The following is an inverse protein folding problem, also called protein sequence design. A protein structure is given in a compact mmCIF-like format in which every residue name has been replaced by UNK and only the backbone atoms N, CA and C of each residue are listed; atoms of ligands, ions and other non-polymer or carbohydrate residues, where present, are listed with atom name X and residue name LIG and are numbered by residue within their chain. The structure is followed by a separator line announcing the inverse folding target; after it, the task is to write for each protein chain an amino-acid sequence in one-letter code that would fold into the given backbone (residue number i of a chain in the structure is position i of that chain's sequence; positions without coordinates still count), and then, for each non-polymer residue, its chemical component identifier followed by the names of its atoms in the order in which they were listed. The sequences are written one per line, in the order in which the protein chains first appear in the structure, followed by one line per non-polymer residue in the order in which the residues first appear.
data_IF_768869693971
#
_entry.id   IF_768869693971
#
_cell.length_a   1.000
_cell.length_b   1.000
_cell.length_c   1.000
_cell.angle_alpha   90.00
_cell.angle_beta   90.00
_cell.angle_gamma   90.00
#
_symmetry.space_group_name_H-M   'P 1'
#
loop_
_entity.id
_entity.type
_entity.pdbx_description
1 polymer ?
#
# COMPACT_ATOMS: atom_id res chain seq x y z
N UNK A 1 -8.04 -0.77 18.54
CA UNK A 1 -7.97 -1.65 18.32
C UNK A 1 -7.38 -2.71 17.17
N UNK A 2 -6.73 -1.88 16.33
CA UNK A 2 -6.94 -2.49 14.68
C UNK A 2 -5.66 -2.28 14.10
N UNK A 3 -4.46 -2.75 14.78
CA UNK A 3 -2.77 -3.27 14.19
C UNK A 3 -2.64 -4.48 14.44
N UNK A 4 -2.92 -5.28 15.20
CA UNK A 4 -2.68 -6.29 15.22
C UNK A 4 -2.89 -7.50 13.97
N UNK A 5 -4.31 -6.97 13.17
CA UNK A 5 -5.07 -7.60 12.36
C UNK A 5 -4.14 -7.45 10.78
N UNK A 6 -3.70 -6.20 10.67
CA UNK A 6 -3.41 -5.79 9.47
C UNK A 6 -1.64 -6.15 9.50
N UNK A 7 -0.80 -6.23 10.39
CA UNK A 7 0.21 -6.81 10.45
C UNK A 7 0.50 -8.49 10.27
N UNK A 8 -0.53 -9.00 11.11
CA UNK A 8 -0.39 -10.33 10.40
C UNK A 8 -1.33 -11.21 9.32
N UNK A 9 -2.10 -10.02 8.83
CA UNK A 9 -2.68 -10.05 7.17
C UNK A 9 -1.05 -9.80 5.87
N UNK A 10 -0.46 -9.03 6.61
CA UNK A 10 0.90 -8.19 5.79
C UNK A 10 1.74 -9.81 6.06
N UNK A 11 2.14 -10.40 7.30
CA UNK A 11 2.71 -10.89 7.35
C UNK A 11 2.57 -12.54 6.44
N UNK A 12 1.52 -12.94 6.59
CA UNK A 12 1.13 -13.76 6.33
C UNK A 12 1.27 -13.37 4.47
N UNK A 13 0.34 -12.65 3.84
CA UNK A 13 0.29 -12.61 2.50
C UNK A 13 1.77 -12.82 2.15
N UNK A 14 2.78 -11.73 2.55
CA UNK A 14 4.92 -11.76 2.13
C UNK A 14 5.06 -13.07 2.42
N UNK A 15 4.34 -14.00 3.22
CA UNK A 15 5.25 -15.07 3.52
C UNK A 15 5.15 -16.27 2.29
N UNK A 16 3.72 -16.25 2.05
CA UNK A 16 3.26 -16.76 0.82
C UNK A 16 3.99 -16.22 -0.18
N UNK A 17 3.88 -14.89 -0.86
CA UNK A 17 5.03 -14.75 -1.94
C UNK A 17 5.92 -15.22 -2.38
N UNK A 18 7.27 -14.99 -1.10
CA UNK A 18 8.55 -15.39 -0.55
C UNK A 18 8.71 -17.23 -0.73
N UNK A 19 7.76 -17.92 -0.85
CA UNK A 19 7.60 -19.52 -0.87
C UNK A 19 7.56 -19.60 -2.75
N UNK A 20 6.78 -18.78 -3.07
CA UNK A 20 6.79 -18.57 -4.69
C UNK A 20 8.45 -18.30 -5.46
N UNK A 21 9.42 -17.82 -4.96
CA UNK A 21 10.30 -17.87 -5.20
C UNK A 21 11.13 -18.55 -6.06
N UNK A 22 12.23 -18.37 -7.06
CA UNK A 22 13.35 -19.80 -7.20
C UNK A 22 12.16 -20.41 -8.67
N UNK A 23 11.06 -20.33 -8.92
CA UNK A 23 10.62 -21.24 -9.93
C UNK A 23 10.64 -20.29 -11.12
N UNK A 24 10.68 -19.08 -11.49
CA UNK A 24 10.91 -18.48 -13.08
C UNK A 24 10.89 -17.15 -12.66
N UNK A 25 12.32 -17.23 -13.44
CA UNK A 25 12.86 -15.49 -13.39
C UNK A 25 12.18 -14.17 -13.60
N UNK A 26 10.99 -14.37 -14.86
CA UNK A 26 10.43 -13.26 -14.78
C UNK A 26 9.11 -13.07 -13.44
N UNK A 27 8.98 -14.18 -13.46
CA UNK A 27 7.96 -13.89 -12.03
C UNK A 27 8.94 -13.25 -10.69
N UNK A 28 9.71 -13.97 -10.56
CA UNK A 28 11.01 -13.45 -9.55
C UNK A 28 11.36 -12.29 -9.75
N UNK A 29 11.81 -11.85 -10.86
CA UNK A 29 11.88 -10.52 -10.32
C UNK A 29 10.57 -9.50 -10.67
N UNK A 30 9.28 -9.86 -10.64
CA UNK A 30 8.12 -8.89 -10.81
C UNK A 30 7.92 -9.04 -9.39
N UNK A 31 7.78 -10.16 -8.88
CA UNK A 31 7.52 -10.56 -6.64
C UNK A 31 8.44 -9.62 -6.09
N UNK A 32 9.73 -9.64 -6.85
CA UNK A 32 10.65 -8.72 -5.73
C UNK A 32 10.53 -7.37 -6.06
N UNK A 33 10.06 -6.61 -7.03
CA UNK A 33 10.05 -5.69 -7.61
C UNK A 33 8.32 -5.16 -6.80
N UNK A 34 7.56 -5.68 -6.44
CA UNK A 34 6.55 -5.82 -5.65
C UNK A 34 6.67 -5.72 -4.01
N UNK A 35 7.25 -6.74 -3.63
CA UNK A 35 7.85 -6.67 -2.00
C UNK A 35 8.51 -5.66 -1.60
N UNK A 36 9.70 -4.97 -2.66
CA UNK A 36 10.34 -4.19 -2.49
C UNK A 36 9.41 -2.86 -2.06
N UNK A 37 8.61 -2.44 -2.79
CA UNK A 37 7.77 -1.08 -3.04
C UNK A 37 6.99 -1.23 -2.00
N UNK A 38 6.18 -2.07 -1.66
CA UNK A 38 5.12 -2.52 -0.40
C UNK A 38 6.12 -2.43 0.73
N UNK A 39 7.22 -2.71 0.77
CA UNK A 39 8.49 -2.27 2.04
C UNK A 39 8.51 -1.28 1.85
N UNK A 40 8.90 -0.62 1.15
CA UNK A 40 8.89 0.84 1.16
C UNK A 40 7.99 1.89 1.53
N UNK A 41 6.98 1.94 1.02
CA UNK A 41 5.76 2.63 1.07
C UNK A 41 5.60 2.16 2.89
N UNK A 42 5.50 1.46 3.58
CA UNK A 42 5.30 0.98 5.18
C UNK A 42 6.41 1.14 5.43
N UNK A 43 7.62 1.10 4.67
CA UNK A 43 8.87 2.02 5.97
C UNK A 43 8.51 3.43 6.11
N UNK A 44 7.91 3.83 5.38
CA UNK A 44 8.12 5.47 5.42
C UNK A 44 6.64 5.85 5.97
N UNK A 45 5.43 4.98 5.67
CA UNK A 45 4.34 5.28 6.86
C UNK A 45 4.62 5.26 7.99
N UNK A 46 5.28 4.04 8.84
CA UNK A 46 5.62 3.75 9.97
C UNK A 46 6.54 4.99 10.79
N UNK A 47 7.60 4.81 9.98
CA UNK A 47 8.60 5.70 10.91
C UNK A 47 9.52 6.71 9.83
N UNK A 48 8.91 6.99 8.76
CA UNK A 48 9.84 7.54 7.59
C UNK A 48 8.94 8.95 7.73
N UNK A 49 9.59 10.18 6.28
CA UNK A 49 9.03 11.41 6.85
C UNK A 49 7.59 11.80 6.54
N UNK A 50 6.49 10.70 6.04
CA UNK A 50 5.21 10.49 6.33
C UNK A 50 4.80 10.46 7.93
N UNK A 51 5.29 9.58 8.27
CA UNK A 51 5.21 9.53 9.89
C UNK A 51 5.45 10.96 10.67
N UNK A 52 6.96 11.23 10.53
CA UNK A 52 7.24 12.83 10.74
C UNK A 52 6.16 13.87 10.95
N UNK A 53 5.35 13.67 9.67
CA UNK A 53 4.30 14.93 9.40
C UNK A 53 3.28 14.53 10.00
N UNK A 54 2.67 13.21 9.87
CA UNK A 54 1.47 13.39 10.16
C UNK A 54 1.40 13.25 11.88
N UNK A 55 2.42 12.88 12.49
CA UNK A 55 2.82 13.13 14.09
C UNK A 55 2.84 14.26 14.11
N UNK A 56 3.68 15.20 13.99
CA UNK A 56 3.89 16.52 14.09
C UNK A 56 2.13 17.29 13.82
N UNK A 57 1.54 16.97 12.96
CA UNK A 57 0.51 17.51 12.40
C UNK A 57 -0.29 16.99 13.39
N UNK A 58 -0.60 15.85 13.92
CA UNK A 58 -1.58 15.67 15.37
C UNK A 58 -1.20 16.26 16.13
N UNK A 59 0.43 15.99 16.92
CA UNK A 59 0.43 16.83 17.86
C UNK A 59 0.33 18.21 17.87
N UNK A 60 -0.09 18.83 17.11
CA UNK A 60 -0.66 20.50 16.94
C UNK A 60 -1.98 20.47 16.68
N UNK A 61 -2.89 19.65 16.81
CA UNK A 61 -4.00 19.68 16.86
C UNK A 61 -3.97 19.34 17.96
N UNK A 62 -4.07 18.58 19.01
CA UNK A 62 -3.74 18.57 20.49
C UNK A 62 -2.82 19.50 21.25
N UNK A 63 -2.12 20.89 20.63
CA UNK A 63 -1.64 21.72 21.43
C UNK A 63 -3.33 23.05 21.09
N UNK A 64 -3.47 22.77 20.09
CA UNK A 64 -4.71 23.57 19.65
C UNK A 64 -6.29 23.22 20.70
N UNK A 65 -6.03 22.04 20.15
CA UNK A 65 -7.48 21.48 21.91
C UNK A 65 -6.58 22.04 23.20
N UNK A 66 -5.64 22.29 23.76
CA UNK A 66 -5.17 22.39 24.96
C UNK A 66 -5.54 23.62 25.40
N UNK A 67 -5.47 24.55 24.11
CA UNK A 67 -5.73 25.93 23.87
C UNK A 67 -6.72 26.79 23.99
N UNK A 68 -7.62 26.04 23.21
CA UNK A 68 -9.18 26.50 22.66
C UNK A 68 -10.13 25.94 23.21
N UNK A 69 -9.85 24.54 23.49
CA UNK A 69 -10.65 22.87 24.01
C UNK A 69 -10.91 22.11 22.95
N UNK A 70 -11.98 21.15 23.46
CA UNK A 70 -12.18 20.19 22.23
C UNK A 70 -12.46 20.59 20.89
N UNK A 71 -13.60 21.58 20.78
CA UNK A 71 -14.01 22.00 19.66
C UNK A 71 -13.41 23.31 19.02
N UNK A 72 -12.05 23.24 19.23
CA UNK A 72 -10.97 24.29 18.52
C UNK A 72 -11.37 24.44 16.94
N UNK A 73 -11.70 23.53 16.68
CA UNK A 73 -12.00 23.48 15.00
C UNK A 73 -13.25 24.57 14.70
N UNK A 74 -14.40 24.68 15.51
CA UNK A 74 -15.03 25.76 15.67
C UNK A 74 -14.56 27.46 15.65
N UNK A 75 -13.38 27.27 16.27
CA UNK A 75 -12.84 28.77 16.24
C UNK A 75 -12.27 29.36 15.37
N UNK A 76 -12.48 30.13 14.30
CA UNK A 76 -11.82 30.51 13.49
C UNK A 76 -10.42 30.98 13.64
N UNK A 77 -9.31 31.28 14.65
CA UNK A 77 -8.59 31.56 14.78
C UNK A 77 -7.63 30.52 14.75
N UNK A 78 -8.32 29.40 15.52
CA UNK A 78 -7.27 27.87 15.72
C UNK A 78 -7.52 27.40 14.55
N UNK A 79 -8.51 27.33 13.64
CA UNK A 79 -8.66 27.11 12.10
C UNK A 79 -7.34 27.55 11.30
N UNK A 80 -7.25 28.71 11.88
CA UNK A 80 -5.81 29.83 10.69
C UNK A 80 -4.90 29.33 11.24
N UNK A 81 -4.87 28.93 12.38
CA UNK A 81 -3.23 28.32 12.97
C UNK A 81 -2.83 27.17 12.72
N UNK A 82 -4.21 26.34 12.35
CA UNK A 82 -3.68 24.93 12.12
C UNK A 82 -3.62 24.30 10.57
N UNK A 83 -4.29 25.73 9.51
CA UNK A 83 -3.47 25.44 8.36
C UNK A 83 -2.84 25.41 7.70
N UNK A 84 -1.42 25.88 8.37
CA UNK A 84 -0.10 25.76 7.93
C UNK A 84 0.41 24.06 7.93
N UNK A 85 -0.25 23.64 9.21
CA UNK A 85 0.14 22.17 9.62
C UNK A 85 -0.27 21.34 9.03
N UNK A 86 -2.03 21.50 8.34
CA UNK A 86 -2.69 20.70 7.23
C UNK A 86 -1.92 20.76 6.07
N UNK A 87 -1.57 21.84 5.18
CA UNK A 87 -0.64 21.81 4.22
C UNK A 87 0.29 21.31 4.12
N UNK A 88 1.25 21.39 5.48
CA UNK A 88 2.68 20.36 5.12
C UNK A 88 2.42 19.06 5.11
N UNK A 89 1.22 18.12 5.85
CA UNK A 89 0.97 17.07 5.96
C UNK A 89 0.74 16.79 4.46
N UNK A 90 -0.69 17.52 4.46
CA UNK A 90 -0.80 17.27 2.60
C UNK A 90 0.04 17.39 1.80
N UNK A 91 0.88 18.33 2.17
CA UNK A 91 2.06 18.15 0.95
C UNK A 91 3.28 16.82 1.28
N UNK A 92 3.43 16.25 2.56
CA UNK A 92 3.99 15.00 2.56
C UNK A 92 3.45 13.85 1.95
N UNK A 93 1.92 13.70 2.10
CA UNK A 93 0.80 12.41 1.46
C UNK A 93 0.98 12.49 0.12
N UNK A 94 0.94 13.56 -0.11
CA UNK A 94 1.01 13.85 -1.88
C UNK A 94 2.62 13.32 -2.26
N UNK A 95 3.79 13.62 -1.59
CA UNK A 95 4.92 12.86 -2.18
C UNK A 95 4.75 11.86 -1.93
N UNK A 96 4.74 11.18 -0.84
CA UNK A 96 4.65 9.87 -0.21
C UNK A 96 4.10 8.99 -1.57
N UNK A 97 2.79 9.36 -1.82
CA UNK A 97 1.72 8.64 -2.44
C UNK A 97 2.65 8.84 -4.43
N UNK A 98 3.24 9.84 -4.78
CA UNK A 98 4.63 9.87 -6.21
C UNK A 98 5.48 9.02 -5.90
N UNK A 99 6.13 9.32 -4.37
CA UNK A 99 7.63 8.32 -4.19
C UNK A 99 7.62 6.96 -4.06
N UNK A 100 6.55 6.34 -3.37
CA UNK A 100 6.33 4.94 -2.74
C UNK A 100 4.77 4.14 -3.03
N UNK A 101 3.60 5.02 -3.18
CA UNK A 101 2.25 4.45 -3.77
C UNK A 101 1.86 4.03 -4.89
N UNK A 102 2.60 4.94 -6.15
CA UNK A 102 2.51 4.56 -7.51
C UNK A 102 3.70 3.40 -7.96
N UNK A 103 4.57 3.62 -7.64
CA UNK A 103 5.49 2.70 -8.16
C UNK A 103 5.15 1.26 -7.34
N UNK A 104 4.29 0.97 -6.24
CA UNK A 104 3.95 0.01 -5.33
C UNK A 104 2.91 -0.20 -6.20
N UNK A 105 1.87 0.77 -7.03
CA UNK A 105 0.61 -0.28 -7.61
C UNK A 105 0.65 -0.47 -9.46
N UNK A 106 2.10 0.20 -9.68
CA UNK A 106 3.40 -0.19 -10.47
C UNK A 106 3.09 -1.62 -10.60
N UNK A 107 3.99 -1.95 -9.61
CA UNK A 107 4.77 -3.35 -9.27
C UNK A 107 3.49 -4.20 -9.06
N UNK A 108 2.30 -3.58 -8.36
CA UNK A 108 1.09 -4.73 -8.30
C UNK A 108 0.50 -5.61 -9.42
N UNK A 109 0.60 -3.93 -10.37
CA UNK A 109 -0.18 -4.40 -11.74
C UNK A 109 0.98 -5.43 -12.36
N UNK A 110 1.97 -4.89 -12.32
CA UNK A 110 3.01 -5.77 -13.47
C UNK A 110 3.51 -6.94 -12.96
N UNK A 111 3.03 -7.53 -11.84
CA UNK A 111 2.78 -9.25 -11.11
C UNK A 111 1.98 -9.96 -11.77
N UNK A 112 0.67 -8.79 -11.50
CA UNK A 112 -0.94 -9.82 -11.63
C UNK A 112 -0.70 -9.83 -13.15
N UNK A 113 -0.15 -9.15 -13.81
CA UNK A 113 -0.28 -9.59 -15.76
C UNK A 113 1.43 -10.62 -15.81
N UNK A 114 2.43 -10.66 -14.52
CA UNK A 114 3.53 -11.62 -15.12
C UNK A 114 2.42 -13.13 -14.95
N UNK A 115 2.83 -14.15 -15.47
CA UNK A 115 2.01 -15.55 -16.01
C UNK A 115 2.85 -15.81 -14.68
N UNK A 116 1.67 -16.74 -13.18
CA UNK A 116 2.27 -17.23 -12.38
C UNK A 116 3.17 -18.90 -12.72
N UNK A 117 3.91 -19.16 -12.68
CA UNK A 117 4.92 -20.25 -12.55
C UNK A 117 4.41 -21.63 -12.38
N UNK A 118 3.34 -21.47 -10.97
CA UNK A 118 3.26 -22.67 -10.18
C UNK A 118 1.69 -22.77 -9.98
N UNK A 119 1.15 -23.58 -8.82
CA UNK A 119 -0.28 -23.31 -8.54
C UNK A 119 0.17 -21.92 -6.95
N UNK A 120 1.23 -22.66 -6.41
CA UNK A 120 1.53 -21.55 -4.98
C UNK A 120 1.06 -20.27 -5.79
N UNK A 121 1.94 -20.10 -6.90
CA UNK A 121 2.18 -18.65 -7.58
C UNK A 121 0.61 -18.16 -7.62
N UNK A 122 -0.06 -19.31 -8.77
CA UNK A 122 -1.51 -18.57 -8.85
C UNK A 122 -2.41 -18.06 -7.51
N UNK A 123 -2.58 -18.67 -6.65
CA UNK A 123 -3.06 -18.32 -5.84
C UNK A 123 -2.85 -17.28 -4.68
N UNK A 124 -1.19 -17.08 -4.70
CA UNK A 124 -0.75 -15.84 -4.23
C UNK A 124 -1.44 -14.50 -4.94
N UNK A 125 -1.10 -14.91 -6.32
CA UNK A 125 -1.32 -13.98 -7.14
C UNK A 125 -2.76 -13.54 -7.01
N UNK A 126 -3.98 -14.34 -6.98
CA UNK A 126 -5.45 -14.11 -6.45
C UNK A 126 -5.41 -13.35 -4.96
N UNK A 127 -5.05 -13.90 -4.17
CA UNK A 127 -4.87 -13.12 -3.16
C UNK A 127 -4.38 -11.50 -3.17
N UNK A 128 -3.28 -11.20 -3.77
CA UNK A 128 -2.43 -10.18 -3.60
C UNK A 128 -3.60 -9.14 -4.82
N UNK A 129 -4.47 -9.66 -5.56
CA UNK A 129 -5.49 -8.85 -6.47
C UNK A 129 -6.19 -8.45 -5.84
N UNK A 130 -6.74 -9.15 -4.93
CA UNK A 130 -7.69 -9.10 -4.07
C UNK A 130 -7.11 -7.71 -2.78
N UNK A 131 -6.14 -7.90 -2.23
CA UNK A 131 -5.44 -6.68 -1.12
C UNK A 131 -5.35 -5.83 -1.64
N UNK A 132 -4.41 -5.77 -3.32
CA UNK A 132 -4.45 -4.35 -4.09
C UNK A 132 -5.89 -3.79 -4.21
N UNK A 133 -7.14 -4.94 -4.22
CA UNK A 133 -8.31 -4.17 -4.81
C UNK A 133 -7.79 -3.38 -6.36
N UNK A 134 -6.88 -5.00 -7.15
CA UNK A 134 -6.86 -4.27 -8.64
C UNK A 134 -7.69 -4.14 -9.61
N UNK A 135 -9.13 -4.82 -9.45
CA UNK A 135 -10.46 -4.68 -10.11
C UNK A 135 -11.14 -3.39 -10.19
N UNK A 136 -10.80 -2.23 -8.96
CA UNK A 136 -11.17 -1.04 -8.87
C UNK A 136 -9.92 0.04 -9.28
N UNK A 137 -8.95 -0.65 -9.68
CA UNK A 137 -7.35 0.35 -10.37
C UNK A 137 -8.12 0.57 -11.96
N UNK A 138 -8.24 1.73 -11.83
CA UNK A 138 -8.68 2.50 -13.65
C UNK A 138 -7.35 2.43 -14.45
N UNK A 139 -6.32 1.99 -14.26
CA UNK A 139 -4.87 2.15 -14.81
C UNK A 139 -4.76 0.27 -15.00
N UNK A 140 -4.95 -0.52 -14.56
CA UNK A 140 -5.24 -2.33 -15.10
C UNK A 140 -5.72 -2.49 -16.03
N UNK A 141 -4.89 -3.12 -17.05
CA UNK A 141 -5.63 -2.87 -18.72
C UNK A 141 -6.05 -4.36 -18.61
N UNK A 142 -6.59 -4.75 -17.40
CA UNK A 142 -6.86 -6.69 -18.03
C UNK A 142 -7.78 -6.94 -16.85
N UNK A 143 -8.84 -7.94 -17.86
CA UNK A 143 -9.79 -8.65 -16.31
C UNK A 143 -9.21 -9.73 -15.25
N UNK A 144 -9.28 -9.19 -14.23
CA UNK A 144 -8.83 -10.34 -13.44
C UNK A 144 -8.71 -11.57 -13.38
N UNK A 145 -10.24 -11.93 -13.42
CA UNK A 145 -10.42 -13.35 -13.25
C UNK A 145 -10.01 -14.49 -14.87
N UNK A 146 -9.95 -13.39 -15.69
CA UNK A 146 -9.42 -13.82 -17.36
C UNK A 146 -7.75 -14.55 -16.82
N UNK A 147 -7.26 -13.28 -16.76
CA UNK A 147 -6.14 -13.33 -16.03
C UNK A 147 -5.65 -15.24 -14.91
N UNK A 148 -6.32 -14.99 -14.08
CA UNK A 148 -6.74 -16.13 -13.28
C UNK A 148 -6.88 -17.87 -13.84
N UNK A 149 -7.91 -17.56 -14.19
CA UNK A 149 -8.24 -18.40 -15.78
C UNK A 149 -7.16 -19.16 -16.39
N UNK A 150 -6.39 -18.09 -17.00
CA UNK A 150 -5.46 -18.12 -18.09
C UNK A 150 -4.01 -18.84 -17.11
N UNK A 151 -3.98 -18.71 -16.37
CA UNK A 151 -2.38 -19.32 -15.03
C UNK A 151 -3.03 -20.64 -15.06
N UNK A 152 -4.05 -20.62 -13.94
CA UNK A 152 -4.96 -22.23 -13.56
C UNK A 152 -5.20 -23.12 -14.68
N UNK A 153 -5.61 -22.74 -15.91
CA UNK A 153 -5.41 -23.97 -17.09
C UNK A 153 -4.49 -23.74 -17.81
N UNK A 154 -3.52 -23.02 -17.37
CA UNK A 154 -1.77 -23.44 -18.19
C UNK A 154 -1.45 -24.43 -16.84
N UNK A 155 -1.54 -24.41 -15.80
CA UNK A 155 -0.53 -25.23 -14.51
C UNK A 155 -1.60 -26.91 -14.57
N UNK A 156 -2.58 -27.26 -14.70
CA UNK A 156 -3.43 -27.95 -14.77
C UNK A 156 -3.18 -29.23 -16.05
N UNK A 157 -2.63 -28.50 -17.22
CA UNK A 157 -2.15 -29.24 -18.20
C UNK A 157 -0.40 -30.03 -17.95
#
# INVERSE_FOLDING_TARGET
MANIDVMTKRAVLHSAALATLGSDPAWDKALKAYLRADTLQQADAECGALYAATDKFRRFGWSLESKYGPNWSNVPQAKAEHKPAYDEMQAAENKWAEVYCKPHWRASRELALTPAPTIAAAVFKANMIEHEDLPNDHEFPADCMEILHADFARLET
#
